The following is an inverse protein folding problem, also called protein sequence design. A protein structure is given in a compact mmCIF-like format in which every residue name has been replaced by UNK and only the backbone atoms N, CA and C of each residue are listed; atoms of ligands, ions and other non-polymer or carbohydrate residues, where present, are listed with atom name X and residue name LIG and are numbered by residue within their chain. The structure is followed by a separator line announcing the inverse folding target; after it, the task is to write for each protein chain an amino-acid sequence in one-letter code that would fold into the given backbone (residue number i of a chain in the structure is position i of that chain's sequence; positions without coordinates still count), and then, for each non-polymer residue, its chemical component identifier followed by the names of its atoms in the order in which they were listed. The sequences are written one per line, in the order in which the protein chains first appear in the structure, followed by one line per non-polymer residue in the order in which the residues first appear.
data_IF_608341575326
#
_entry.id   IF_608341575326
#
_cell.length_a   1.000
_cell.length_b   1.000
_cell.length_c   1.000
_cell.angle_alpha   90.00
_cell.angle_beta   90.00
_cell.angle_gamma   90.00
#
_symmetry.space_group_name_H-M   'P 1'
#
loop_
_entity.id
_entity.type
_entity.pdbx_description
1 polymer ?
#
# COMPACT_ATOMS: atom_id res chain seq x y z
N UNK A 1 -25.14 -31.38 -52.21
CA UNK A 1 -23.40 -31.18 -51.56
C UNK A 1 -23.40 -29.62 -50.74
N UNK A 2 -24.21 -28.70 -51.48
CA UNK A 2 -23.95 -27.35 -50.50
C UNK A 2 -24.83 -27.43 -49.28
N UNK A 3 -25.99 -28.40 -49.16
CA UNK A 3 -26.77 -28.55 -48.26
C UNK A 3 -25.59 -28.79 -46.86
N UNK A 4 -25.06 -30.07 -47.25
CA UNK A 4 -23.79 -30.60 -46.60
C UNK A 4 -22.98 -30.01 -46.03
N UNK A 5 -22.41 -28.81 -46.92
CA UNK A 5 -21.61 -27.49 -47.23
C UNK A 5 -22.07 -26.72 -45.88
N UNK A 6 -23.07 -26.38 -45.78
CA UNK A 6 -23.71 -25.73 -45.39
C UNK A 6 -23.90 -26.10 -43.64
N UNK A 7 -24.26 -27.47 -43.89
CA UNK A 7 -24.91 -27.58 -42.46
C UNK A 7 -23.38 -28.16 -41.36
N UNK A 8 -21.99 -28.44 -42.24
CA UNK A 8 -20.53 -28.54 -41.36
C UNK A 8 -20.20 -26.85 -41.62
N UNK A 9 -20.43 -26.02 -41.95
CA UNK A 9 -20.45 -24.78 -41.72
C UNK A 9 -20.72 -24.68 -40.44
N UNK A 10 -22.76 -24.71 -40.48
CA UNK A 10 -23.00 -23.82 -39.15
C UNK A 10 -22.44 -25.17 -37.89
N UNK A 11 -22.08 -26.06 -38.48
CA UNK A 11 -21.85 -26.54 -36.92
C UNK A 11 -20.22 -26.26 -36.55
N UNK A 12 -19.66 -25.77 -37.21
CA UNK A 12 -18.12 -25.00 -37.29
C UNK A 12 -18.51 -23.91 -36.47
N UNK A 13 -19.35 -23.31 -36.80
CA UNK A 13 -19.84 -21.79 -36.31
C UNK A 13 -20.38 -22.06 -34.96
N UNK A 14 -21.29 -23.11 -34.42
CA UNK A 14 -22.06 -23.38 -33.29
C UNK A 14 -20.68 -23.36 -32.25
N UNK A 15 -19.66 -24.37 -32.80
CA UNK A 15 -18.67 -24.88 -32.15
C UNK A 15 -17.47 -23.80 -31.92
N UNK A 16 -17.81 -22.69 -32.76
CA UNK A 16 -17.04 -21.58 -32.53
C UNK A 16 -17.97 -20.43 -31.24
N UNK A 17 -18.64 -20.37 -31.50
CA UNK A 17 -19.59 -19.65 -30.60
C UNK A 17 -19.70 -20.02 -29.62
N UNK A 18 -19.55 -21.63 -29.17
CA UNK A 18 -19.62 -22.48 -27.39
C UNK A 18 -18.20 -21.41 -26.99
N UNK A 19 -17.26 -22.26 -27.60
CA UNK A 19 -15.68 -21.50 -27.61
C UNK A 19 -15.60 -19.99 -26.62
N UNK A 20 -16.38 -19.16 -27.73
CA UNK A 20 -16.44 -17.79 -27.79
C UNK A 20 -16.85 -17.30 -26.37
N UNK A 21 -17.97 -18.30 -26.16
CA UNK A 21 -18.81 -18.30 -25.19
C UNK A 21 -18.66 -17.98 -23.66
N UNK A 22 -17.66 -19.41 -23.95
CA UNK A 22 -17.28 -20.33 -22.20
C UNK A 22 -15.93 -18.95 -21.98
N UNK A 23 -14.89 -18.83 -23.13
CA UNK A 23 -14.36 -18.13 -23.03
C UNK A 23 -14.52 -16.68 -22.05
N UNK A 24 -15.57 -16.07 -23.32
CA UNK A 24 -15.99 -14.71 -22.55
C UNK A 24 -16.49 -14.70 -20.91
N UNK A 25 -16.99 -15.89 -20.47
CA UNK A 25 -17.59 -16.16 -19.12
C UNK A 25 -16.28 -15.87 -18.17
N UNK A 26 -15.02 -16.98 -18.45
CA UNK A 26 -13.96 -17.44 -17.98
C UNK A 26 -13.21 -15.71 -17.70
N UNK A 27 -13.34 -15.04 -18.77
CA UNK A 27 -12.37 -13.72 -18.75
C UNK A 27 -13.56 -12.68 -17.85
N UNK A 28 -14.90 -12.74 -17.88
CA UNK A 28 -15.75 -11.89 -17.01
C UNK A 28 -15.30 -12.33 -15.80
N UNK A 29 -14.95 -13.38 -15.22
CA UNK A 29 -15.12 -14.11 -13.55
C UNK A 29 -13.20 -13.78 -13.50
N UNK A 30 -12.90 -13.92 -14.53
CA UNK A 30 -10.87 -13.25 -13.91
C UNK A 30 -10.94 -11.86 -13.71
N UNK A 31 -11.94 -11.14 -14.44
CA UNK A 31 -12.28 -9.68 -14.22
C UNK A 31 -12.90 -9.20 -12.94
N UNK A 32 -13.56 -10.11 -12.74
CA UNK A 32 -14.33 -9.52 -11.41
C UNK A 32 -13.62 -9.72 -9.91
N UNK A 33 -12.67 -10.67 -10.44
CA UNK A 33 -11.82 -11.13 -9.13
C UNK A 33 -10.53 -10.57 -9.03
N UNK A 34 -9.97 -9.96 -10.43
CA UNK A 34 -9.23 -8.52 -10.26
C UNK A 34 -9.48 -7.76 -9.91
N UNK A 35 -11.04 -7.40 -9.99
CA UNK A 35 -11.38 -5.76 -9.77
C UNK A 35 -11.32 -5.52 -7.76
N UNK A 36 -12.31 -7.10 -7.62
CA UNK A 36 -12.25 -7.32 -5.87
C UNK A 36 -11.20 -7.33 -4.93
N UNK A 37 -9.35 -8.04 -5.99
CA UNK A 37 -8.20 -8.09 -5.31
C UNK A 37 -7.98 -6.65 -5.42
N UNK A 38 -7.79 -5.86 -6.64
CA UNK A 38 -7.56 -4.41 -6.31
C UNK A 38 -8.35 -3.49 -5.25
N UNK A 39 -9.35 -3.49 -5.25
CA UNK A 39 -10.10 -2.90 -3.96
C UNK A 39 -9.56 -3.36 -2.86
N UNK A 40 -9.23 -4.16 -2.46
CA UNK A 40 -8.90 -5.09 -1.29
C UNK A 40 -7.25 -4.38 -0.98
N UNK A 41 -6.62 -4.58 -2.06
CA UNK A 41 -5.15 -4.17 -2.10
C UNK A 41 -5.21 -2.22 -2.24
N UNK A 42 -6.10 -1.75 -2.41
CA UNK A 42 -6.08 -0.20 -2.28
C UNK A 42 -6.60 0.28 -0.66
N UNK A 43 -7.61 -0.98 -0.08
CA UNK A 43 -7.66 -0.92 1.35
C UNK A 43 -6.22 -0.88 1.90
N UNK A 44 -5.74 -1.86 2.19
CA UNK A 44 -4.25 -2.02 2.37
C UNK A 44 -3.15 -1.20 2.29
N UNK A 45 -3.41 -0.42 0.98
CA UNK A 45 -2.37 0.78 0.72
C UNK A 45 -3.07 1.61 1.85
N UNK A 46 -3.64 1.79 2.18
CA UNK A 46 -4.88 3.27 3.02
C UNK A 46 -4.10 2.75 4.22
N UNK A 47 -4.67 1.70 4.83
CA UNK A 47 -4.44 1.38 6.16
C UNK A 47 -2.37 1.74 6.06
N UNK A 48 -1.84 1.17 5.20
CA UNK A 48 0.02 0.75 5.59
C UNK A 48 0.06 2.82 5.27
N UNK A 49 -0.27 3.38 4.88
CA UNK A 49 -0.28 4.82 4.52
C UNK A 49 -0.55 5.32 6.10
N UNK A 50 -1.74 5.24 6.64
CA UNK A 50 -1.97 5.62 8.13
C UNK A 50 -0.87 5.19 9.10
N UNK A 51 -0.66 3.94 9.19
CA UNK A 51 0.19 3.30 10.04
C UNK A 51 1.76 3.77 9.95
N UNK A 52 2.18 4.37 8.68
CA UNK A 52 3.46 4.98 8.66
C UNK A 52 3.03 6.28 8.74
N UNK A 53 2.33 7.10 8.42
CA UNK A 53 2.25 8.20 9.30
C UNK A 53 2.50 8.47 10.49
N UNK A 54 1.38 7.86 11.11
CA UNK A 54 1.17 7.53 12.87
C UNK A 54 2.78 7.22 13.47
N UNK A 55 3.84 5.95 12.61
CA UNK A 55 4.95 6.02 12.94
C UNK A 55 6.17 7.37 12.55
N UNK A 56 5.59 8.14 11.75
CA UNK A 56 6.76 9.13 10.99
C UNK A 56 5.82 10.25 12.59
N UNK A 57 4.82 10.10 12.96
CA UNK A 57 4.54 11.38 14.09
C UNK A 57 5.34 11.01 15.36
N UNK A 58 5.03 9.75 15.31
CA UNK A 58 5.86 9.34 16.46
C UNK A 58 7.08 9.72 16.61
N UNK A 59 8.08 9.22 15.96
CA UNK A 59 9.39 9.31 15.88
C UNK A 59 9.34 10.62 15.68
N UNK A 60 8.83 12.10 15.04
CA UNK A 60 8.95 13.31 15.16
C UNK A 60 8.83 13.99 16.81
N UNK A 61 7.76 13.22 17.48
CA UNK A 61 7.85 13.60 18.55
C UNK A 61 8.93 13.37 19.55
N UNK A 62 9.86 11.90 19.26
CA UNK A 62 10.43 11.63 20.04
C UNK A 62 12.20 12.25 19.84
N UNK A 63 11.91 12.90 18.45
CA UNK A 63 13.42 13.68 17.97
C UNK A 63 13.43 15.33 19.07
N UNK A 64 11.82 15.40 18.49
CA UNK A 64 11.69 16.68 19.32
C UNK A 64 12.08 17.16 21.04
N UNK A 65 11.67 15.58 21.50
CA UNK A 65 12.40 15.66 23.19
C UNK A 65 13.35 15.17 23.42
N UNK A 66 14.06 14.52 22.53
CA UNK A 66 15.36 14.17 22.62
C UNK A 66 16.31 15.60 22.09
N UNK A 67 15.66 16.77 21.31
CA UNK A 67 16.20 17.93 21.70
C UNK A 67 16.29 18.71 22.10
N UNK A 68 14.90 18.47 23.23
CA UNK A 68 14.49 19.10 24.48
C UNK A 68 15.79 19.23 25.68
N UNK A 69 15.67 17.81 25.71
CA UNK A 69 16.80 17.13 26.75
C UNK A 69 18.04 17.43 26.46
N UNK A 70 18.95 17.36 25.41
CA UNK A 70 19.89 17.81 24.69
C UNK A 70 20.10 19.17 25.20
N UNK A 71 19.13 20.14 24.96
CA UNK A 71 19.18 21.92 25.37
C UNK A 71 19.27 21.92 26.88
N UNK A 72 18.41 21.13 27.39
CA UNK A 72 18.36 20.96 29.13
C UNK A 72 19.84 20.49 29.69
N UNK A 73 20.56 19.57 28.67
CA UNK A 73 21.81 18.82 29.33
C UNK A 73 22.73 20.18 29.32
N UNK A 74 22.76 20.84 27.68
CA UNK A 74 24.01 22.17 27.74
C UNK A 74 23.37 22.65 29.20
N UNK A 75 22.69 23.22 28.83
CA UNK A 75 21.87 24.06 29.93
C UNK A 75 22.37 24.21 31.74
N UNK A 76 22.28 22.67 32.47
CA UNK A 76 23.00 21.84 33.45
C UNK A 76 24.38 21.94 33.31
N UNK A 77 24.78 21.75 32.56
CA UNK A 77 26.02 21.50 32.18
C UNK A 77 27.00 22.91 32.35
N UNK A 78 26.73 24.26 31.49
CA UNK A 78 26.41 25.68 31.61
C UNK A 78 26.26 25.89 33.40
N UNK A 79 25.31 25.88 34.15
CA UNK A 79 24.84 25.99 35.43
C UNK A 79 26.44 25.85 36.11
N UNK A 80 27.12 24.26 36.47
CA UNK A 80 27.36 23.49 36.76
C UNK A 80 28.84 24.14 36.38
N UNK A 81 29.60 24.42 35.20
CA UNK A 81 30.26 25.28 35.37
C UNK A 81 30.75 26.72 35.91
N UNK A 82 29.36 27.19 35.79
CA UNK A 82 29.53 28.64 36.64
C UNK A 82 29.65 28.31 38.43
N UNK A 83 28.87 27.40 38.91
CA UNK A 83 28.88 26.92 39.92
C UNK A 83 30.32 26.59 40.73
N UNK A 84 30.95 25.80 39.96
CA UNK A 84 32.39 25.54 39.50
C UNK A 84 34.06 26.54 39.97
N UNK A 85 33.00 27.44 38.87
CA UNK A 85 33.95 28.93 39.02
C UNK A 85 33.60 29.88 40.26
N UNK A 86 32.63 30.15 40.90
CA UNK A 86 32.07 30.59 41.64
C UNK A 86 32.84 29.90 43.02
N UNK A 87 32.91 28.57 43.36
CA UNK A 87 33.62 28.12 44.22
C UNK A 87 35.46 28.12 44.04
N UNK A 88 35.92 28.22 42.91
CA UNK A 88 37.65 28.06 43.08
C UNK A 88 37.79 29.50 42.86
N UNK A 89 36.80 30.28 42.73
CA UNK A 89 37.52 32.11 43.01
C UNK A 89 37.16 32.06 44.21
#
# INVERSE_FOLDING_TARGET
MKKNELLDENLTLRKKVERLTNKNRSLEVLSDDLKSENKTLKSNLIKQEIQINSVVNVMKAKNDLLEAKDAMIETLKSQIKNLNQKFLN
#
